data_IF_629110042699
#
_entry.id   IF_629110042699
#
_cell.length_a   1.000
_cell.length_b   1.000
_cell.length_c   1.000
_cell.angle_alpha   90.00
_cell.angle_beta   90.00
_cell.angle_gamma   90.00
#
_symmetry.space_group_name_H-M   'P 1'
#
loop_
_entity.id
_entity.type
_entity.pdbx_description
1 polymer ?
#
# COMPACT_ATOMS: atom_id res chain seq x y z
N UNK A 1 -52.24 20.84 18.77
CA UNK A 1 -51.65 20.38 16.55
C UNK A 1 -51.71 18.72 16.52
N UNK A 2 -52.13 18.19 15.47
CA UNK A 2 -52.62 16.81 15.29
C UNK A 2 -51.86 15.87 15.62
N UNK A 3 -52.60 15.13 16.06
CA UNK A 3 -52.53 12.86 15.96
C UNK A 3 -51.51 12.81 14.46
N UNK A 4 -50.72 11.62 14.72
CA UNK A 4 -50.96 10.41 14.14
C UNK A 4 -50.74 9.37 14.68
N UNK A 5 -51.54 7.93 14.66
CA UNK A 5 -52.22 6.60 15.33
C UNK A 5 -52.02 6.32 14.07
N UNK A 6 -51.64 4.96 13.81
CA UNK A 6 -51.83 3.23 13.40
C UNK A 6 -51.64 3.33 11.91
N UNK A 7 -51.06 1.89 11.72
CA UNK A 7 -50.90 0.61 11.29
C UNK A 7 -52.55 0.86 10.31
N UNK A 8 -52.17 0.19 9.20
CA UNK A 8 -53.22 -0.81 8.54
C UNK A 8 -52.53 -1.74 7.81
N UNK A 9 -52.73 -2.88 7.97
CA UNK A 9 -52.78 -4.37 7.07
C UNK A 9 -53.96 -4.52 6.17
N UNK A 10 -53.77 -4.50 4.60
CA UNK A 10 -54.62 -5.39 3.88
C UNK A 10 -54.49 -5.73 2.67
N UNK A 11 -54.46 -6.84 2.01
CA UNK A 11 -54.20 -7.50 0.84
C UNK A 11 -55.51 -6.67 -0.39
N UNK A 12 -55.62 -6.69 -1.68
CA UNK A 12 -56.35 -6.85 -2.34
C UNK A 12 -56.01 -7.61 -3.67
N UNK A 13 -56.55 -8.69 -4.28
CA UNK A 13 -56.48 -9.27 -5.43
C UNK A 13 -57.88 -8.80 -6.41
N UNK A 14 -56.89 -9.05 -7.88
CA UNK A 14 -57.43 -8.82 -9.09
C UNK A 14 -57.11 -9.89 -9.88
N UNK A 15 -57.65 -11.01 -10.79
CA UNK A 15 -58.44 -11.27 -11.40
C UNK A 15 -58.45 -11.06 -12.96
N UNK A 16 -58.22 -12.30 -13.73
CA UNK A 16 -58.03 -12.72 -15.02
C UNK A 16 -59.39 -11.55 -15.73
N UNK A 17 -59.08 -11.15 -16.74
CA UNK A 17 -59.73 -10.78 -17.84
C UNK A 17 -59.37 -11.09 -19.52
N UNK A 18 -60.01 -12.03 -19.92
CA UNK A 18 -59.71 -12.62 -21.08
C UNK A 18 -61.05 -11.84 -21.70
N UNK A 19 -60.75 -11.16 -23.16
CA UNK A 19 -61.76 -10.55 -24.12
C UNK A 19 -60.95 -10.41 -25.52
N UNK A 20 -61.39 -11.09 -26.56
CA UNK A 20 -60.65 -11.29 -27.82
C UNK A 20 -61.44 -10.07 -28.66
N UNK A 21 -60.91 -9.56 -29.81
CA UNK A 21 -61.86 -9.25 -30.78
C UNK A 21 -61.39 -7.91 -32.12
N UNK A 22 -60.72 -8.40 -33.14
CA UNK A 22 -60.98 -7.52 -34.22
C UNK A 22 -60.24 -6.12 -34.36
N UNK A 23 -59.33 -6.22 -35.08
CA UNK A 23 -59.31 -5.34 -36.46
C UNK A 23 -60.19 -3.88 -36.72
N UNK A 24 -59.77 -3.49 -37.95
CA UNK A 24 -58.46 -2.77 -38.17
C UNK A 24 -58.47 -0.99 -38.33
N UNK A 25 -57.23 -0.36 -38.61
CA UNK A 25 -57.35 1.10 -39.49
C UNK A 25 -56.58 1.90 -38.99
N UNK A 26 -55.46 2.84 -39.35
CA UNK A 26 -54.57 3.47 -39.63
C UNK A 26 -52.97 3.49 -39.64
N UNK A 27 -52.73 3.18 -40.78
CA UNK A 27 -50.83 3.36 -40.85
C UNK A 27 -50.53 4.67 -40.92
N UNK A 28 -49.94 4.68 -39.52
CA UNK A 28 -49.28 5.73 -38.97
C UNK A 28 -47.66 5.73 -39.45
N UNK A 29 -47.02 6.73 -40.58
CA UNK A 29 -45.64 6.90 -40.81
C UNK A 29 -44.78 6.81 -39.55
N UNK A 30 -44.25 6.29 -38.94
CA UNK A 30 -43.45 6.84 -37.95
C UNK A 30 -41.90 6.37 -38.70
N UNK A 31 -41.20 7.47 -38.64
CA UNK A 31 -39.56 7.68 -39.14
C UNK A 31 -38.63 7.12 -37.93
N UNK A 32 -38.47 5.74 -38.46
CA UNK A 32 -37.49 5.58 -37.26
C UNK A 32 -36.05 6.39 -37.00
N UNK A 33 -36.01 7.61 -36.66
CA UNK A 33 -34.58 7.88 -36.68
C UNK A 33 -33.44 6.85 -35.27
N UNK A 34 -33.04 6.30 -35.55
CA UNK A 34 -32.02 5.37 -35.31
C UNK A 34 -31.27 6.29 -34.93
N UNK A 35 -31.29 6.44 -33.27
CA UNK A 35 -30.09 7.37 -32.88
C UNK A 35 -29.15 6.54 -32.87
N UNK A 36 -27.45 6.89 -33.10
CA UNK A 36 -26.39 6.27 -32.96
C UNK A 36 -26.22 6.06 -31.14
N UNK A 37 -26.71 4.91 -30.79
CA UNK A 37 -26.25 4.92 -29.43
C UNK A 37 -24.47 5.22 -29.43
N UNK A 38 -23.77 6.67 -28.99
CA UNK A 38 -22.77 6.71 -28.29
C UNK A 38 -22.19 5.61 -27.21
N UNK A 39 -21.79 4.50 -27.39
CA UNK A 39 -21.51 4.20 -26.69
C UNK A 39 -19.76 4.88 -26.63
N UNK A 40 -20.00 5.74 -25.67
CA UNK A 40 -18.83 5.99 -24.74
C UNK A 40 -18.09 4.88 -23.93
N UNK A 41 -17.25 4.29 -24.78
CA UNK A 41 -16.28 2.98 -24.11
C UNK A 41 -15.28 4.80 -23.63
N UNK A 42 -15.81 4.31 -22.40
CA UNK A 42 -14.46 5.48 -21.60
C UNK A 42 -13.70 4.33 -21.11
N UNK A 43 -12.67 4.67 -22.10
CA UNK A 43 -11.02 3.96 -22.05
C UNK A 43 -10.63 4.18 -20.77
N UNK A 44 -10.97 3.51 -19.56
CA UNK A 44 -10.28 3.50 -18.08
C UNK A 44 -9.24 3.29 -18.96
N UNK A 45 -8.29 4.33 -18.41
CA UNK A 45 -7.24 4.66 -18.46
C UNK A 45 -6.14 3.38 -17.77
N UNK A 46 -5.77 2.58 -18.44
CA UNK A 46 -5.32 1.39 -17.72
C UNK A 46 -4.10 2.08 -17.07
N UNK A 47 -4.06 2.18 -15.91
CA UNK A 47 -2.41 2.32 -14.76
C UNK A 47 -1.66 1.25 -15.25
N UNK A 48 -0.45 1.69 -15.35
CA UNK A 48 0.79 1.47 -15.68
C UNK A 48 0.70 0.35 -14.60
N UNK A 49 0.97 -0.92 -14.63
CA UNK A 49 1.24 -2.23 -14.03
C UNK A 49 2.72 -1.75 -13.25
N UNK A 50 2.32 -1.75 -11.90
CA UNK A 50 3.54 -1.53 -11.58
C UNK A 50 4.99 -2.62 -11.78
N UNK A 51 5.67 -2.08 -11.95
CA UNK A 51 7.05 -3.30 -12.81
C UNK A 51 7.86 -3.92 -11.25
N UNK A 52 7.32 -3.88 -9.85
CA UNK A 52 7.43 -4.17 -8.76
C UNK A 52 8.96 -3.32 -8.18
N UNK A 53 8.98 -4.02 -7.01
CA UNK A 53 10.71 -3.33 -6.30
C UNK A 53 11.55 -3.32 -7.65
N UNK A 54 12.41 -2.31 -7.50
CA UNK A 54 13.86 -1.78 -8.09
C UNK A 54 14.87 -1.38 -7.46
N UNK A 55 15.78 -1.03 -7.36
CA UNK A 55 16.75 -0.60 -7.00
C UNK A 55 17.35 1.13 -6.96
N UNK A 56 17.32 1.53 -6.28
CA UNK A 56 17.29 3.13 -6.92
C UNK A 56 18.91 3.50 -7.92
N UNK A 57 19.79 2.38 -8.08
CA UNK A 57 20.46 2.20 -9.39
C UNK A 57 19.73 2.19 -10.47
N UNK A 58 18.52 1.31 -10.65
CA UNK A 58 17.93 1.23 -11.75
C UNK A 58 17.20 2.04 -11.94
N UNK A 59 16.67 3.03 -10.88
CA UNK A 59 15.49 4.50 -11.00
C UNK A 59 16.73 5.21 -11.76
N UNK A 60 18.61 5.49 -11.26
CA UNK A 60 19.01 6.27 -12.49
C UNK A 60 19.28 5.79 -13.26
N UNK A 61 19.81 4.46 -13.44
CA UNK A 61 20.73 4.36 -14.94
C UNK A 61 19.19 3.73 -15.81
N UNK A 62 18.05 3.71 -15.23
CA UNK A 62 17.01 2.77 -16.71
C UNK A 62 15.98 3.75 -16.90
N UNK A 63 16.49 5.14 -16.21
CA UNK A 63 15.32 6.10 -16.30
C UNK A 63 13.79 6.07 -17.43
N UNK A 64 14.45 5.94 -18.66
CA UNK A 64 14.10 6.11 -19.58
C UNK A 64 12.97 4.54 -20.17
N UNK A 65 12.97 3.76 -19.11
CA UNK A 65 12.63 1.72 -19.11
C UNK A 65 11.08 2.20 -18.06
N UNK A 66 11.70 3.33 -16.99
CA UNK A 66 11.02 3.02 -15.98
C UNK A 66 10.13 4.07 -15.95
N UNK A 67 10.08 5.68 -16.76
CA UNK A 67 9.18 6.66 -16.95
C UNK A 67 7.89 6.17 -17.08
N UNK A 68 6.58 6.90 -16.35
CA UNK A 68 5.26 6.59 -16.11
C UNK A 68 5.11 5.14 -15.39
N UNK A 69 5.75 3.87 -14.89
CA UNK A 69 6.08 3.24 -14.31
C UNK A 69 5.88 3.69 -12.80
N UNK A 70 4.74 2.49 -12.46
CA UNK A 70 5.14 2.56 -10.44
C UNK A 70 6.10 1.65 -9.76
N UNK A 71 6.80 1.89 -9.21
CA UNK A 71 8.17 1.31 -8.64
C UNK A 71 8.04 1.58 -6.85
N UNK A 72 9.01 0.50 -6.36
CA UNK A 72 8.54 0.69 -5.02
C UNK A 72 10.23 0.25 -4.67
N UNK A 73 11.26 1.72 -3.93
CA UNK A 73 12.64 1.51 -3.75
C UNK A 73 12.60 0.92 -2.66
N UNK A 74 13.72 0.58 -1.99
CA UNK A 74 14.19 0.48 -0.67
C UNK A 74 15.72 0.99 -0.32
N UNK A 75 15.71 2.11 0.23
CA UNK A 75 17.35 3.20 0.58
C UNK A 75 17.33 4.24 0.92
N UNK A 76 18.27 4.67 1.81
CA UNK A 76 18.46 5.69 2.69
C UNK A 76 18.39 7.06 2.02
N UNK A 77 17.55 7.56 2.87
CA UNK A 77 17.61 9.51 2.86
C UNK A 77 18.71 9.65 2.79
N UNK A 78 19.43 10.56 2.03
CA UNK A 78 20.39 11.55 2.29
C UNK A 78 20.53 12.65 2.66
N UNK A 79 19.64 13.44 2.36
CA UNK A 79 19.19 15.06 2.38
C UNK A 79 18.01 15.05 2.03
N UNK A 80 17.22 16.19 3.35
CA UNK A 80 15.62 16.53 3.05
C UNK A 80 15.90 18.24 2.56
N UNK A 81 15.28 18.29 1.32
CA UNK A 81 15.34 19.47 0.82
C UNK A 81 14.40 20.26 1.41
N UNK A 82 12.68 19.65 1.34
CA UNK A 82 11.82 21.03 1.71
C UNK A 82 10.96 19.37 2.47
N UNK A 83 9.84 20.29 3.40
CA UNK A 83 8.88 19.71 3.73
C UNK A 83 8.40 18.00 3.24
N UNK A 84 8.02 18.41 1.71
CA UNK A 84 7.92 17.96 1.00
C UNK A 84 8.61 16.91 0.38
N UNK A 85 9.95 16.98 0.20
CA UNK A 85 11.08 16.32 -0.98
C UNK A 85 12.02 16.23 0.19
N UNK A 86 12.72 15.32 -0.45
CA UNK A 86 14.14 14.82 -0.28
C UNK A 86 14.79 13.94 -1.07
N UNK A 87 15.72 13.56 -0.91
CA UNK A 87 16.71 12.89 -2.13
C UNK A 87 17.23 11.50 -1.95
N UNK A 88 17.18 10.06 -2.13
CA UNK A 88 17.88 8.91 -1.75
C UNK A 88 18.88 8.66 -2.45
N UNK A 89 19.53 7.63 -2.17
CA UNK A 89 20.70 7.19 -2.44
C UNK A 89 21.33 5.49 -1.55
N UNK A 90 21.65 4.68 -2.66
CA UNK A 90 22.23 3.25 -1.95
C UNK A 90 23.96 3.41 -1.93
N UNK A 91 24.57 3.39 -1.04
CA UNK A 91 25.76 4.07 -0.34
C UNK A 91 26.67 3.15 -1.20
N UNK A 92 26.60 1.54 -1.62
CA UNK A 92 27.31 0.79 -2.08
C UNK A 92 28.13 1.10 -3.28
N UNK A 93 27.45 2.40 -4.33
CA UNK A 93 27.83 3.08 -5.31
C UNK A 93 28.34 4.65 -5.19
N UNK A 94 29.82 4.60 -4.66
CA UNK A 94 30.34 5.71 -5.49
C UNK A 94 30.15 6.41 -6.63
N UNK A 95 29.58 7.35 -7.45
CA UNK A 95 29.15 8.13 -8.16
C UNK A 95 27.78 7.83 -9.23
N UNK A 96 27.03 7.31 -8.08
CA UNK A 96 25.24 7.26 -9.30
C UNK A 96 24.60 8.91 -8.38
N UNK A 97 24.14 9.40 -9.32
CA UNK A 97 23.26 10.52 -9.12
C UNK A 97 21.52 10.58 -7.77
N UNK A 98 21.89 11.18 -6.92
CA UNK A 98 20.89 10.82 -6.12
C UNK A 98 19.15 10.74 -6.38
N UNK A 99 17.97 10.21 -6.36
CA UNK A 99 17.08 9.98 -6.88
C UNK A 99 15.99 11.30 -5.89
N UNK A 100 15.76 12.37 -6.83
CA UNK A 100 14.77 13.19 -6.04
C UNK A 100 13.76 12.26 -5.78
N UNK A 101 13.05 12.34 -4.55
CA UNK A 101 11.95 11.85 -4.26
C UNK A 101 10.90 13.42 -3.95
N UNK A 102 9.69 12.88 -4.82
CA UNK A 102 8.72 14.18 -4.53
C UNK A 102 7.01 13.25 -3.41
N UNK A 103 7.25 13.68 -2.22
CA UNK A 103 5.84 13.44 -1.08
C UNK A 103 4.78 13.84 -1.89
N UNK A 104 4.05 13.41 -3.07
CA UNK A 104 2.87 12.96 -3.50
C UNK A 104 2.11 12.46 -2.50
N UNK A 105 2.06 11.78 -1.54
CA UNK A 105 0.79 10.73 -0.84
C UNK A 105 -0.67 11.91 -0.07
N UNK A 106 0.15 13.12 -0.32
CA UNK A 106 -0.95 13.53 1.15
C UNK A 106 -0.19 13.93 2.35
N UNK A 107 0.21 13.26 3.08
CA UNK A 107 0.72 12.48 4.16
C UNK A 107 2.19 13.21 4.72
N UNK A 108 2.05 13.96 5.57
CA UNK A 108 3.67 14.32 6.31
C UNK A 108 4.35 13.19 6.19
N UNK A 109 5.66 13.09 6.15
CA UNK A 109 6.54 12.55 5.97
C UNK A 109 7.87 13.00 6.61
N UNK A 110 8.12 12.22 8.13
CA UNK A 110 9.85 12.80 8.95
C UNK A 110 10.67 11.73 8.87
N UNK A 111 11.56 12.16 7.92
CA UNK A 111 12.70 11.29 7.71
C UNK A 111 13.40 10.99 8.76
N UNK A 112 14.10 9.39 8.21
CA UNK A 112 14.77 8.86 10.04
C UNK A 112 16.42 9.82 10.30
N UNK A 113 16.23 9.75 11.20
CA UNK A 113 17.01 10.81 11.88
C UNK A 113 18.63 9.40 12.28
N UNK A 114 18.61 7.99 11.89
CA UNK A 114 18.89 7.43 12.02
C UNK A 114 19.73 7.31 11.01
N UNK A 115 21.21 6.71 10.73
CA UNK A 115 21.99 6.57 9.31
C UNK A 115 21.36 4.85 8.76
N UNK A 116 20.98 4.35 9.52
CA UNK A 116 21.03 2.80 9.50
C UNK A 116 19.30 2.17 9.25
N UNK A 117 18.59 3.51 9.28
CA UNK A 117 17.05 3.14 8.73
C UNK A 117 17.03 3.77 7.44
N UNK A 118 16.34 2.71 6.92
CA UNK A 118 16.16 3.01 5.50
C UNK A 118 14.41 3.50 5.24
N UNK A 119 14.50 3.82 3.71
CA UNK A 119 12.94 4.10 3.37
C UNK A 119 12.48 3.53 2.60
N UNK A 120 11.13 2.70 2.73
CA UNK A 120 10.44 2.43 1.45
C UNK A 120 9.97 3.55 0.56
N UNK A 121 9.79 3.50 -0.82
CA UNK A 121 9.24 4.67 -1.38
C UNK A 121 8.74 3.88 -2.71
N UNK A 122 6.90 4.17 -2.54
CA UNK A 122 6.82 3.92 -3.62
C UNK A 122 6.01 4.19 -4.53
N UNK A 123 6.21 4.71 -6.07
CA UNK A 123 5.61 6.15 -7.13
C UNK A 123 5.93 5.68 -8.05
N UNK A 124 5.70 7.01 -8.87
CA UNK A 124 5.62 6.91 -10.31
C UNK A 124 6.96 7.51 -10.54
N UNK A 125 8.05 6.43 -11.77
CA UNK A 125 9.25 7.35 -12.23
C UNK A 125 9.28 8.29 -13.25
N UNK A 126 9.52 9.69 -13.26
CA UNK A 126 9.53 10.49 -14.43
C UNK A 126 10.88 11.31 -14.24
N UNK A 127 10.82 11.80 -15.28
CA UNK A 127 11.80 13.26 -14.94
C UNK A 127 11.08 14.38 -14.33
N UNK A 128 12.35 14.61 -13.49
CA UNK A 128 11.65 15.97 -12.44
C UNK A 128 10.92 17.29 -13.76
N UNK A 129 10.23 17.70 -13.31
CA UNK A 129 9.84 19.12 -14.15
C UNK A 129 9.12 19.64 -12.78
N UNK A 130 9.45 20.96 -12.44
CA UNK A 130 9.18 21.73 -11.47
C UNK A 130 7.73 22.22 -11.79
N UNK A 131 7.83 22.60 -12.88
CA UNK A 131 6.47 23.80 -13.42
C UNK A 131 4.93 22.29 -13.51
N UNK A 132 5.22 21.25 -14.05
CA UNK A 132 4.29 19.97 -14.08
C UNK A 132 4.32 19.41 -12.39
N UNK A 133 5.07 19.41 -11.82
CA UNK A 133 4.44 18.89 -10.26
C UNK A 133 4.18 19.73 -9.75
N UNK A 134 4.53 20.97 -9.59
CA UNK A 134 3.46 21.91 -9.02
C UNK A 134 2.37 22.70 -9.36
N UNK A 135 1.48 22.32 -10.49
CA UNK A 135 0.67 22.59 -11.36
C UNK A 135 -0.13 21.16 -10.73
N UNK A 136 0.51 19.61 -10.82
CA UNK A 136 -0.52 18.61 -10.35
C UNK A 136 -0.87 18.61 -8.79
N UNK A 137 0.12 18.73 -8.23
CA UNK A 137 -0.10 18.62 -6.75
C UNK A 137 0.03 19.31 -5.67
N UNK A 138 0.56 21.17 -6.41
CA UNK A 138 0.31 22.26 -5.86
C UNK A 138 1.62 22.26 -4.09
N UNK A 139 2.63 21.77 -4.18
CA UNK A 139 3.50 21.65 -2.84
C UNK A 139 3.79 23.15 -2.44
N UNK A 140 4.09 23.87 -3.20
CA UNK A 140 4.61 25.42 -2.81
C UNK A 140 6.24 25.08 -3.27
N UNK A 141 7.01 23.78 -3.55
CA UNK A 141 8.17 24.33 -4.21
C UNK A 141 9.08 25.30 -4.69
N UNK A 142 10.16 25.66 -3.96
CA UNK A 142 10.89 26.79 -3.93
C UNK A 142 11.63 26.91 -5.15
N UNK A 143 11.66 27.33 -6.07
CA UNK A 143 12.83 27.20 -7.72
C UNK A 143 13.76 26.98 -7.65
N UNK A 144 14.51 28.08 -6.61
CA UNK A 144 15.52 28.03 -6.18
C UNK A 144 16.37 26.62 -5.82
N UNK A 145 15.62 25.86 -5.01
CA UNK A 145 16.14 24.59 -4.68
C UNK A 145 16.40 23.48 -5.55
N UNK A 146 15.50 24.04 -6.97
CA UNK A 146 15.30 22.37 -7.58
C UNK A 146 15.88 22.28 -8.94
N UNK A 147 16.67 23.72 -9.22
CA UNK A 147 17.60 24.42 -10.38
C UNK A 147 18.75 22.86 -10.89
N UNK A 148 18.95 21.67 -9.60
CA UNK A 148 19.93 20.88 -9.80
C UNK A 148 19.27 19.49 -10.40
N UNK A 149 18.01 19.66 -10.01
CA UNK A 149 16.97 18.18 -10.33
C UNK A 149 16.09 18.64 -11.56
N UNK A 150 16.04 19.52 -12.46
CA UNK A 150 15.05 20.08 -13.49
C UNK A 150 16.13 18.78 -14.45
N UNK A 151 14.74 18.11 -14.79
CA UNK A 151 14.99 17.60 -16.03
C UNK A 151 15.53 15.89 -15.32
N UNK A 152 15.96 15.62 -14.08
CA UNK A 152 16.46 14.04 -13.73
C UNK A 152 15.56 13.47 -13.17
N UNK A 153 16.04 12.38 -13.03
CA UNK A 153 14.78 11.10 -12.88
C UNK A 153 14.21 11.28 -10.93
N UNK A 154 13.03 11.64 -11.36
CA UNK A 154 12.64 11.39 -9.55
C UNK A 154 11.41 10.58 -9.72
N UNK A 155 11.07 10.22 -8.05
CA UNK A 155 9.93 9.39 -8.04
C UNK A 155 9.13 10.56 -7.62
N UNK A 156 7.57 10.32 -7.85
CA UNK A 156 6.74 11.37 -7.08
C UNK A 156 6.23 9.85 -6.43
N UNK A 157 6.06 9.73 -5.39
CA UNK A 157 5.74 9.06 -4.27
C UNK A 157 4.40 8.88 -3.99
N UNK A 158 3.52 7.87 -4.06
CA UNK A 158 2.35 7.89 -3.74
C UNK A 158 1.99 7.34 -2.06
N UNK A 159 3.04 6.42 -1.47
CA UNK A 159 3.08 5.98 -0.85
C UNK A 159 4.62 6.10 0.21
N UNK A 160 4.98 6.43 1.55
CA UNK A 160 6.33 6.48 2.02
C UNK A 160 6.14 5.75 3.40
N UNK A 161 6.88 4.82 3.83
CA UNK A 161 7.36 4.44 4.95
C UNK A 161 8.76 3.59 5.51
N UNK A 162 8.98 4.08 7.02
CA UNK A 162 10.10 3.25 7.25
C UNK A 162 10.26 2.21 7.13
N UNK A 163 11.56 1.54 6.83
CA UNK A 163 11.95 0.14 6.15
C UNK A 163 12.66 -0.26 7.42
N UNK A 164 12.73 -0.06 8.64
CA UNK A 164 13.90 -0.77 9.69
C UNK A 164 13.95 -2.50 9.39
N UNK A 165 14.80 -3.31 9.99
CA UNK A 165 15.21 -4.33 10.02
C UNK A 165 14.35 -5.15 11.22
N UNK A 166 14.12 -6.26 11.15
CA UNK A 166 13.67 -6.65 11.92
C UNK A 166 13.46 -6.85 13.46
N UNK A 167 15.26 -7.49 13.90
CA UNK A 167 15.98 -6.90 14.78
C UNK A 167 16.15 -5.46 15.50
N UNK A 168 16.46 -4.31 14.81
CA UNK A 168 15.98 -2.83 15.09
C UNK A 168 14.50 -2.62 15.47
N UNK A 169 13.68 -3.35 15.12
CA UNK A 169 12.60 -3.05 15.65
C UNK A 169 12.28 -3.48 16.86
N UNK A 170 12.65 -4.72 17.40
CA UNK A 170 12.37 -5.60 18.47
C UNK A 170 13.69 -4.97 19.84
N UNK A 171 14.67 -4.37 19.09
CA UNK A 171 15.60 -3.63 19.92
C UNK A 171 15.35 -2.28 20.78
N UNK A 172 14.29 -1.66 19.69
CA UNK A 172 13.72 -0.71 20.07
C UNK A 172 12.08 -0.05 20.03
N UNK A 173 10.97 -0.66 19.94
CA UNK A 173 10.38 -0.72 19.27
C UNK A 173 9.55 0.41 19.72
N UNK A 174 9.68 1.43 20.80
CA UNK A 174 9.17 2.56 21.31
C UNK A 174 9.52 3.75 20.19
N UNK A 175 10.29 3.55 19.30
CA UNK A 175 10.96 4.19 18.28
C UNK A 175 9.69 4.24 16.83
N UNK A 176 8.94 2.75 16.95
CA UNK A 176 8.19 2.69 15.86
C UNK A 176 6.82 2.94 15.96
N UNK A 177 6.37 2.46 17.20
CA UNK A 177 4.81 2.49 17.60
C UNK A 177 4.26 3.28 17.02
N UNK A 178 2.92 3.07 16.19
CA UNK A 178 2.05 3.96 15.87
C UNK A 178 2.23 4.14 14.47
N UNK A 179 3.63 3.61 13.51
CA UNK A 179 3.98 4.31 12.58
C UNK A 179 3.67 3.27 11.63
N UNK A 180 3.62 3.57 10.41
CA UNK A 180 3.59 2.85 9.11
C UNK A 180 4.58 2.29 8.77
N UNK A 181 5.27 0.73 8.74
CA UNK A 181 6.09 0.50 8.64
C UNK A 181 6.45 -0.01 7.41
N UNK A 182 7.94 -0.66 6.63
CA UNK A 182 7.75 -1.76 5.57
C UNK A 182 8.62 -2.78 6.18
N UNK A 183 8.61 -3.94 6.18
CA UNK A 183 9.45 -5.02 7.34
C UNK A 183 9.82 -5.77 6.31
N UNK A 184 11.61 -5.98 5.89
CA UNK A 184 11.86 -7.12 4.79
C UNK A 184 12.57 -7.98 6.01
N UNK A 185 12.19 -9.57 5.72
CA UNK A 185 12.98 -10.27 6.53
C UNK A 185 12.75 -11.88 5.67
N UNK A 186 13.23 -12.77 6.78
CA UNK A 186 12.83 -14.35 6.18
C UNK A 186 11.81 -14.40 7.31
N UNK A 187 10.74 -15.40 6.71
CA UNK A 187 9.58 -15.84 7.52
C UNK A 187 10.26 -16.94 8.31
N UNK A 188 9.78 -17.12 9.49
CA UNK A 188 10.38 -17.97 10.25
C UNK A 188 8.97 -18.34 11.10
N UNK A 189 8.84 -19.68 11.95
CA UNK A 189 7.84 -19.86 13.03
C UNK A 189 6.72 -19.45 12.82
N UNK A 190 6.43 -20.00 11.48
CA UNK A 190 5.03 -19.93 11.10
C UNK A 190 3.89 -20.44 11.70
N UNK A 191 3.06 -19.69 12.61
CA UNK A 191 2.21 -20.70 13.71
C UNK A 191 0.86 -20.42 13.80
N UNK A 192 0.38 -19.83 12.46
CA UNK A 192 -1.10 -19.81 11.86
C UNK A 192 -1.46 -19.17 10.67
N UNK A 193 -2.25 -19.53 9.89
CA UNK A 193 -2.22 -19.05 8.53
C UNK A 193 -2.46 -17.36 8.78
N UNK A 194 -2.24 -16.60 10.24
CA UNK A 194 -2.48 -15.05 9.94
C UNK A 194 -1.36 -14.97 10.97
N UNK A 195 -0.03 -15.49 11.26
CA UNK A 195 0.93 -15.33 12.43
C UNK A 195 1.89 -15.91 11.81
N UNK A 196 3.45 -15.02 11.92
CA UNK A 196 4.60 -15.66 11.44
C UNK A 196 5.32 -14.63 12.32
N UNK A 197 6.92 -15.30 12.45
CA UNK A 197 7.97 -14.11 12.70
C UNK A 197 8.62 -13.84 11.87
N UNK A 198 9.17 -12.62 11.51
CA UNK A 198 10.26 -12.42 10.82
C UNK A 198 11.49 -12.06 11.21
N UNK A 199 12.39 -12.84 10.69
CA UNK A 199 13.82 -12.93 11.38
C UNK A 199 14.94 -11.62 10.21
N UNK A 200 16.10 -11.61 10.71
CA UNK A 200 17.30 -10.75 9.88
C UNK A 200 18.19 -11.87 9.47
N UNK A 201 18.42 -12.03 8.19
CA UNK A 201 19.36 -12.66 7.31
C UNK A 201 20.43 -13.10 7.73
N UNK A 202 21.21 -11.68 8.52
CA UNK A 202 22.57 -11.41 8.48
C UNK A 202 22.87 -11.35 10.04
N UNK A 203 22.18 -11.10 11.48
CA UNK A 203 22.54 -11.47 12.50
C UNK A 203 22.33 -12.04 13.47
N UNK A 204 23.38 -12.92 13.57
CA UNK A 204 22.73 -13.60 14.88
C UNK A 204 22.18 -13.29 16.16
N UNK A 205 21.60 -13.68 16.73
CA UNK A 205 20.80 -12.93 18.28
C UNK A 205 19.79 -12.09 18.38
N UNK A 206 19.50 -11.24 17.02
CA UNK A 206 18.29 -10.53 16.89
C UNK A 206 17.21 -11.02 16.98
N UNK A 207 16.17 -10.94 17.91
CA UNK A 207 14.97 -11.10 18.40
C UNK A 207 13.72 -10.75 17.02
N UNK A 208 12.90 -11.87 16.72
CA UNK A 208 12.27 -12.17 15.56
C UNK A 208 11.28 -11.17 15.66
N UNK A 209 10.82 -10.09 14.83
CA UNK A 209 9.79 -10.04 15.25
C UNK A 209 8.23 -10.24 14.65
N UNK A 210 6.97 -10.35 15.55
CA UNK A 210 5.84 -11.17 15.22
C UNK A 210 5.05 -10.03 14.42
N UNK A 211 4.46 -10.84 13.26
CA UNK A 211 3.80 -10.31 12.25
C UNK A 211 2.15 -10.83 12.73
N UNK A 212 1.51 -10.25 12.48
CA UNK A 212 0.23 -10.63 12.38
C UNK A 212 -0.95 -9.86 11.31
N UNK A 213 -1.26 -10.71 10.73
CA UNK A 213 -2.40 -10.48 9.48
C UNK A 213 -3.39 -10.37 9.85
N UNK A 214 -3.94 -9.14 10.31
CA UNK A 214 -5.11 -8.84 10.88
C UNK A 214 -6.46 -8.44 10.10
N UNK A 215 -6.32 -7.85 9.20
CA UNK A 215 -6.95 -7.66 7.97
C UNK A 215 -6.58 -7.38 6.61
N UNK A 216 -6.20 -9.11 6.11
CA UNK A 216 -6.23 -8.81 4.40
C UNK A 216 -6.68 -8.08 4.04
N UNK A 217 -5.77 -7.23 3.23
CA UNK A 217 -6.65 -6.15 1.85
C UNK A 217 -7.34 -7.16 1.08
N UNK A 218 -7.86 -7.07 0.23
CA UNK A 218 -8.53 -7.61 -0.81
C UNK A 218 -7.83 -7.80 -2.20
N UNK A 219 -6.38 -8.82 -2.10
CA UNK A 219 -5.94 -9.08 -3.12
C UNK A 219 -4.76 -9.18 -2.54
N UNK A 220 -4.56 -9.30 -1.15
CA UNK A 220 -3.04 -9.20 -0.86
C UNK A 220 -2.84 -10.74 -0.58
N UNK A 221 -1.71 -11.29 -0.40
CA UNK A 221 -1.50 -12.94 -0.46
C UNK A 221 -1.33 -13.05 1.05
N UNK A 222 -2.79 -14.14 0.92
CA UNK A 222 -2.94 -14.71 2.56
C UNK A 222 -1.78 -15.18 2.91
N UNK A 223 -1.20 -15.26 4.32
CA UNK A 223 -0.04 -15.95 5.12
C UNK A 223 -0.23 -17.24 4.29
N UNK A 224 -1.31 -18.47 4.14
CA UNK A 224 -1.36 -19.74 3.52
C UNK A 224 -0.33 -19.57 2.29
N UNK A 225 -0.21 -19.02 1.61
CA UNK A 225 1.32 -18.43 0.71
C UNK A 225 2.27 -18.80 0.91
N UNK A 226 2.88 -18.28 2.52
CA UNK A 226 3.64 -17.93 2.20
C UNK A 226 4.50 -19.43 2.83
N UNK A 227 5.79 -18.96 2.33
CA UNK A 227 6.88 -20.40 3.07
C UNK A 227 7.82 -19.92 4.09
N UNK A 228 7.95 -21.27 4.84
CA UNK A 228 9.10 -21.56 5.73
C UNK A 228 10.44 -20.69 4.86
N UNK A 229 11.27 -19.94 5.64
CA UNK A 229 12.64 -19.70 5.10
C UNK A 229 12.27 -18.58 3.61
N UNK A 230 11.20 -18.25 3.11
CA UNK A 230 11.08 -17.25 2.02
C UNK A 230 10.90 -15.77 2.68
N UNK A 231 11.79 -15.12 2.65
CA UNK A 231 12.28 -13.22 2.22
C UNK A 231 11.01 -12.78 2.09
N UNK A 232 10.52 -11.78 2.50
CA UNK A 232 9.10 -11.00 2.28
C UNK A 232 9.42 -9.93 2.67
N UNK A 233 8.42 -8.52 1.74
CA UNK A 233 8.35 -7.41 2.59
C UNK A 233 7.01 -7.84 3.02
N UNK A 234 7.03 -7.05 4.71
CA UNK A 234 5.72 -6.69 4.93
C UNK A 234 5.22 -5.13 5.46
N UNK A 235 4.14 -4.97 4.83
CA UNK A 235 3.74 -3.19 5.29
C UNK A 235 2.61 -3.85 5.97
N UNK A 236 2.74 -2.84 7.39
CA UNK A 236 2.22 -2.83 8.61
C UNK A 236 1.79 -1.24 9.09
N UNK A 237 1.47 -1.49 10.40
CA UNK A 237 1.59 -0.57 11.74
C UNK A 237 2.00 -1.75 13.10
N UNK A 238 3.05 -1.04 13.97
CA UNK A 238 3.44 -1.66 14.98
C UNK A 238 2.79 -1.12 16.06
N UNK A 239 2.78 -2.12 16.83
CA UNK A 239 1.56 -2.19 17.99
C UNK A 239 2.06 -3.03 19.32
N UNK A 240 1.98 -2.48 20.01
CA UNK A 240 2.32 -3.47 21.21
C UNK A 240 0.88 -4.63 21.17
N UNK A 241 1.68 -6.24 21.58
CA UNK A 241 0.75 -6.87 21.20
C UNK A 241 0.31 -6.83 22.97
N UNK A 242 -1.39 -5.90 22.62
CA UNK A 242 -2.74 -6.04 23.95
C UNK A 242 -3.63 -7.06 23.14
N UNK A 243 -3.73 -8.15 23.24
CA UNK A 243 -4.82 -8.89 22.89
C UNK A 243 -6.11 -7.82 23.04
N UNK A 244 -7.14 -8.05 23.93
CA UNK A 244 -8.24 -6.89 24.28
C UNK A 244 -8.27 -5.65 23.10
N UNK A 245 -6.92 -4.95 23.63
CA UNK A 245 -7.08 -3.97 22.03
C UNK A 245 -6.70 -4.41 20.50
N UNK A 246 -6.31 -5.15 20.53
CA UNK A 246 -6.09 -5.84 19.05
C UNK A 246 -7.19 -6.73 18.46
N UNK A 247 -7.81 -7.48 19.16
CA UNK A 247 -9.48 -8.25 19.23
C UNK A 247 -9.98 -7.09 18.95
N UNK A 248 -10.49 -5.84 19.82
CA UNK A 248 -10.87 -4.70 19.06
C UNK A 248 -10.98 -3.89 18.29
N UNK A 249 -10.15 -3.77 17.63
CA UNK A 249 -9.72 -3.01 16.92
C UNK A 249 -9.76 -3.53 15.43
N UNK A 250 -9.73 -4.92 15.57
CA UNK A 250 -9.30 -5.63 14.35
C UNK A 250 -10.26 -6.85 13.92
N UNK A 251 -11.96 -6.99 14.61
CA UNK A 251 -12.87 -7.88 15.26
C UNK A 251 -11.94 -9.11 14.50
N UNK A 252 -10.88 -9.93 15.31
CA UNK A 252 -10.06 -10.96 15.12
C UNK A 252 -10.89 -12.06 16.14
N UNK A 253 -11.40 -13.11 15.19
CA UNK A 253 -11.68 -14.24 16.12
C UNK A 253 -10.54 -15.65 15.87
N UNK A 254 -9.72 -15.61 17.02
CA UNK A 254 -8.47 -16.27 16.68
C UNK A 254 -9.13 -17.94 17.17
N UNK A 255 -8.14 -18.73 16.96
CA UNK A 255 -8.15 -20.05 18.03
C UNK A 255 -7.95 -19.74 19.57
N UNK A 256 -8.56 -20.01 20.44
CA UNK A 256 -8.10 -19.85 22.26
C UNK A 256 -6.71 -20.47 22.05
N UNK A 257 -5.83 -21.44 21.77
CA UNK A 257 -4.57 -22.24 22.49
C UNK A 257 -3.78 -21.23 21.58
N UNK A 258 -4.09 -20.86 20.18
CA UNK A 258 -3.03 -19.83 19.49
C UNK A 258 -2.96 -18.52 20.41
N UNK A 259 -4.24 -17.87 20.59
CA UNK A 259 -4.50 -16.83 21.37
C UNK A 259 -3.27 -16.87 22.80
N UNK A 260 -3.93 -17.85 23.77
CA UNK A 260 -3.11 -18.03 24.70
C UNK A 260 -1.16 -18.25 24.59
N UNK A 261 -0.83 -18.76 23.26
CA UNK A 261 0.67 -18.92 23.50
C UNK A 261 0.81 -17.69 23.15
N UNK A 262 0.48 -17.05 22.36
CA UNK A 262 0.71 -15.68 22.37
C UNK A 262 0.81 -14.58 23.19
N UNK A 263 -0.27 -14.47 24.25
CA UNK A 263 -0.22 -13.72 25.20
C UNK A 263 0.83 -13.80 25.95
N UNK A 264 1.24 -15.59 26.43
CA UNK A 264 2.12 -16.13 26.89
C UNK A 264 3.69 -15.45 26.67
N UNK A 265 4.11 -15.58 25.69
CA UNK A 265 4.93 -15.22 24.92
C UNK A 265 5.46 -13.66 24.57
N UNK A 266 4.36 -13.03 23.97
CA UNK A 266 4.53 -11.35 23.32
C UNK A 266 3.45 -10.77 24.22
N UNK A 267 3.19 -10.43 25.22
CA UNK A 267 2.73 -9.69 26.08
C UNK A 267 3.08 -8.38 25.90
N UNK A 268 2.60 -7.35 25.84
CA UNK A 268 3.66 -6.46 25.54
C UNK A 268 4.70 -5.79 25.23
N UNK A 269 5.29 -6.90 24.08
CA UNK A 269 6.26 -6.76 23.11
C UNK A 269 5.48 -6.46 21.91
N UNK A 270 6.64 -5.96 20.66
CA UNK A 270 6.05 -5.18 19.52
C UNK A 270 5.21 -6.36 18.95
N UNK A 271 4.82 -5.58 18.07
CA UNK A 271 4.02 -6.97 16.80
C UNK A 271 3.33 -5.98 15.58
N UNK A 272 4.15 -6.46 14.87
CA UNK A 272 3.63 -5.66 13.28
C UNK A 272 2.23 -6.36 12.66
N UNK A 273 1.16 -5.45 12.63
CA UNK A 273 -0.18 -5.58 12.31
C UNK A 273 -0.09 -5.39 11.10
N UNK A 274 -0.06 -6.63 9.85
CA UNK A 274 0.32 -6.42 8.56
C UNK A 274 -1.25 -5.99 7.79
N UNK A 275 -0.76 -4.83 7.22
CA UNK A 275 -1.71 -4.49 5.77
C UNK A 275 -1.65 -5.75 4.73
N UNK A 276 -0.60 -6.13 4.19
CA UNK A 276 0.11 -6.71 3.17
C UNK A 276 1.29 -7.26 3.59
N UNK A 277 1.69 -8.82 2.94
CA UNK A 277 2.57 -8.77 2.64
C UNK A 277 3.37 -9.69 1.13
N UNK A 278 4.39 -9.22 0.52
CA UNK A 278 4.79 -9.16 -0.65
C UNK A 278 6.05 -10.39 -0.85
N UNK A 279 6.46 -10.78 -1.84
CA UNK A 279 7.29 -11.32 -2.36
C UNK A 279 8.78 -10.69 -1.82
N UNK A 280 9.48 -10.48 -1.18
CA UNK A 280 10.88 -9.87 -1.60
C UNK A 280 11.32 -10.06 -2.45
N UNK A 281 11.62 -8.52 -3.76
CA UNK A 281 12.30 -8.24 -4.48
C UNK A 281 13.60 -8.16 -4.54
N UNK A 282 14.38 -8.38 -3.27
CA UNK A 282 15.84 -8.49 -2.98
C UNK A 282 15.94 -9.77 -3.73
N UNK A 283 16.89 -9.67 -4.94
CA UNK A 283 17.31 -11.27 -5.57
C UNK A 283 17.67 -12.02 -4.53
N UNK A 284 17.57 -13.25 -4.46
CA UNK A 284 17.88 -14.10 -3.93
C UNK A 284 19.74 -14.41 -3.87
N UNK A 285 20.68 -13.87 -3.07
CA UNK A 285 22.06 -13.90 -3.33
C UNK A 285 22.30 -14.95 -3.21
N UNK A 286 21.80 -16.11 -2.85
CA UNK A 286 22.33 -18.00 -2.50
C UNK A 286 21.92 -18.29 -3.60
N UNK A 287 22.85 -18.17 -5.07
CA UNK A 287 23.40 -18.95 -6.00
C UNK A 287 24.75 -18.93 -5.92
#
# INVERSE_FOLDING_TARGET
MTRHTSSNHNSFTQKLGKLNGALPTGIALALMIVLPACTNARQEAVAPSPVGNVTTKEVANETNRLIGQTVTIRSEPIKKIAPNTFTVSDEQFFGTESILVVNASGQPFVLPTDADVEVQVTGQVRNFVLAEVEREFNLGLDRKLYVEYENKPAIVAQAIALAPEPGKITEDPQRYYGKPLAVTGEIEDIRSPNSFTLDEDQLFGATDLLVLQANPKAGAPTPAAVKDGETVAVTGVLRPFIVADIERDYDLTWDLDLQKKLEAEYSQKPVLIADAVYPSAIPDVRK
#
